data_IF_943874945948
#
_entry.id   IF_943874945948
#
_cell.length_a   1.000
_cell.length_b   1.000
_cell.length_c   1.000
_cell.angle_alpha   90.00
_cell.angle_beta   90.00
_cell.angle_gamma   90.00
#
_symmetry.space_group_name_H-M   'P 1'
#
loop_
_entity.id
_entity.type
_entity.pdbx_description
1 polymer ?
#
# COMPACT_ATOMS: atom_id res chain seq x y z
N UNK A 1 -37.08 1.95 -9.96
CA UNK A 1 -35.38 2.54 -9.56
C UNK A 1 -34.07 1.07 -10.12
N UNK A 2 -33.07 1.08 -10.24
CA UNK A 2 -32.03 0.68 -11.13
C UNK A 2 -31.26 0.88 -10.11
N UNK A 3 -30.05 -0.32 -9.63
CA UNK A 3 -28.92 -0.30 -9.34
C UNK A 3 -28.01 -0.71 -10.15
N UNK A 4 -26.76 0.08 -10.43
CA UNK A 4 -25.58 -0.18 -10.82
C UNK A 4 -24.17 -1.04 -9.63
N UNK A 5 -23.61 -2.25 -10.26
CA UNK A 5 -22.91 -2.20 -9.52
C UNK A 5 -21.75 -2.93 -10.24
N UNK A 6 -20.35 -2.51 -10.48
CA UNK A 6 -19.13 -2.94 -11.15
C UNK A 6 -18.03 -2.25 -10.71
N UNK A 7 -17.05 -2.46 -9.76
CA UNK A 7 -15.85 -2.17 -9.71
C UNK A 7 -15.73 -0.65 -9.36
N UNK A 8 -16.71 0.29 -8.86
CA UNK A 8 -17.11 1.70 -8.51
C UNK A 8 -15.97 1.56 -7.31
N UNK A 9 -15.42 2.12 -7.19
CA UNK A 9 -14.51 3.12 -6.40
C UNK A 9 -13.74 4.26 -6.48
N UNK A 10 -14.24 4.90 -6.97
CA UNK A 10 -14.20 6.25 -7.08
C UNK A 10 -14.90 7.06 -6.64
N UNK A 11 -15.43 7.99 -6.04
CA UNK A 11 -16.36 8.88 -5.50
C UNK A 11 -17.05 9.42 -6.88
N UNK A 12 -16.48 10.13 -7.69
CA UNK A 12 -16.60 10.95 -8.98
C UNK A 12 -17.23 10.17 -9.63
N UNK A 13 -16.91 8.74 -10.19
CA UNK A 13 -17.31 7.77 -10.90
C UNK A 13 -18.82 7.48 -10.55
N UNK A 14 -18.86 7.18 -9.22
CA UNK A 14 -20.30 7.14 -8.66
C UNK A 14 -21.15 7.85 -8.43
N UNK A 15 -20.83 9.51 -8.46
CA UNK A 15 -21.64 11.10 -8.80
C UNK A 15 -21.97 10.94 -10.08
N UNK A 16 -21.20 10.72 -11.09
CA UNK A 16 -21.14 10.88 -12.52
C UNK A 16 -22.36 10.10 -12.79
N UNK A 17 -22.54 8.84 -12.86
CA UNK A 17 -23.56 8.06 -12.49
C UNK A 17 -24.89 8.41 -12.57
N UNK A 18 -24.84 8.29 -10.83
CA UNK A 18 -26.22 8.98 -10.57
C UNK A 18 -26.60 10.45 -11.17
N UNK A 19 -25.77 11.39 -11.51
CA UNK A 19 -25.96 12.78 -12.51
C UNK A 19 -26.44 12.28 -13.81
N UNK A 20 -26.28 11.25 -14.44
CA UNK A 20 -26.41 11.19 -15.73
C UNK A 20 -28.04 10.55 -15.58
N UNK A 21 -28.11 10.18 -14.46
CA UNK A 21 -29.28 9.23 -14.50
C UNK A 21 -28.97 7.89 -15.12
N UNK A 22 -28.18 7.11 -15.05
CA UNK A 22 -27.65 5.95 -15.73
C UNK A 22 -27.91 4.68 -14.99
N UNK A 23 -28.28 5.28 -13.27
CA UNK A 23 -29.25 4.17 -12.40
C UNK A 23 -29.57 5.02 -11.27
N UNK A 24 -30.07 4.71 -10.43
CA UNK A 24 -31.21 5.44 -9.14
C UNK A 24 -29.78 5.12 -8.47
N UNK A 25 -29.23 3.98 -8.31
CA UNK A 25 -28.64 3.39 -6.93
C UNK A 25 -27.02 3.11 -7.43
N UNK A 26 -26.17 3.22 -6.38
CA UNK A 26 -24.83 2.45 -6.66
C UNK A 26 -24.57 1.51 -5.82
N UNK A 27 -24.43 0.49 -5.97
CA UNK A 27 -24.03 -0.82 -5.18
C UNK A 27 -22.33 -1.29 -5.27
N UNK A 28 -21.75 -1.59 -4.39
CA UNK A 28 -20.69 -1.43 -3.61
C UNK A 28 -20.45 -2.57 -2.64
N UNK A 29 -19.37 -3.92 -3.28
CA UNK A 29 -18.94 -4.90 -2.49
C UNK A 29 -17.73 -4.51 -1.80
N UNK A 30 -16.73 -5.28 -2.93
CA UNK A 30 -15.15 -5.31 -2.56
C UNK A 30 -14.47 -3.59 -2.08
N UNK A 31 -15.26 -2.50 -2.68
CA UNK A 31 -14.57 -0.79 -2.16
C UNK A 31 -15.53 -0.84 -1.05
N UNK A 32 -16.64 -1.62 -0.21
CA UNK A 32 -16.46 -1.34 1.11
C UNK A 32 -15.87 -2.21 2.35
N UNK A 33 -15.22 -3.30 1.37
CA UNK A 33 -14.57 -4.58 2.46
C UNK A 33 -13.09 -3.62 2.52
N UNK A 34 -12.60 -2.84 1.42
CA UNK A 34 -11.51 -2.30 1.32
C UNK A 34 -11.57 -0.81 2.64
N UNK A 35 -12.38 -0.06 2.78
CA UNK A 35 -13.14 0.62 3.36
C UNK A 35 -14.47 0.90 3.95
N UNK A 36 -14.75 0.42 4.96
CA UNK A 36 -16.48 0.40 5.21
C UNK A 36 -16.63 1.70 5.63
N UNK A 37 -16.10 2.71 5.53
CA UNK A 37 -16.39 4.48 5.73
C UNK A 37 -16.27 4.96 4.69
N UNK A 38 -16.29 4.37 3.37
CA UNK A 38 -16.04 4.93 2.06
C UNK A 38 -16.97 6.43 1.99
N UNK A 39 -18.17 5.74 2.36
CA UNK A 39 -19.46 6.78 1.85
C UNK A 39 -19.44 7.35 3.29
N UNK A 40 -19.20 7.50 4.33
CA UNK A 40 -19.09 8.94 5.02
C UNK A 40 -17.60 9.51 4.80
N UNK A 41 -16.97 9.10 4.62
CA UNK A 41 -15.73 9.72 4.06
C UNK A 41 -15.93 10.76 2.63
N UNK A 42 -16.70 10.57 1.76
CA UNK A 42 -17.49 11.42 0.98
C UNK A 42 -18.19 11.66 1.44
N UNK A 43 -19.05 11.75 1.88
CA UNK A 43 -20.22 12.31 2.20
C UNK A 43 -19.38 14.23 3.62
N UNK A 44 -18.32 13.93 3.96
CA UNK A 44 -17.55 14.65 4.71
C UNK A 44 -16.61 15.18 4.17
N UNK A 45 -16.52 15.16 2.62
CA UNK A 45 -15.09 15.88 1.79
C UNK A 45 -13.72 15.08 2.13
N UNK A 46 -13.99 14.05 2.71
CA UNK A 46 -12.51 13.42 2.70
C UNK A 46 -12.35 12.11 1.85
N UNK A 47 -12.29 12.29 1.00
CA UNK A 47 -11.96 11.49 -0.33
C UNK A 47 -10.33 10.65 -0.24
N UNK A 48 -9.79 11.99 0.19
CA UNK A 48 -8.18 11.33 0.27
C UNK A 48 -7.99 10.44 0.95
N UNK A 49 -8.83 10.09 2.01
CA UNK A 49 -8.77 9.36 3.16
C UNK A 49 -9.40 7.98 2.80
N UNK A 50 -9.76 7.67 1.70
CA UNK A 50 -10.59 6.69 1.03
C UNK A 50 -9.75 5.77 0.80
N UNK A 51 -9.55 4.43 1.42
CA UNK A 51 -8.46 3.42 1.31
C UNK A 51 -8.99 2.31 0.11
N UNK A 52 -8.87 3.00 -0.86
CA UNK A 52 -9.42 1.88 -2.66
C UNK A 52 -8.76 0.48 -2.59
N UNK A 53 -10.26 -0.17 -3.03
CA UNK A 53 -9.88 -1.32 -3.23
C UNK A 53 -8.73 -1.47 -4.74
N UNK A 54 -7.85 -1.87 -4.73
CA UNK A 54 -6.89 -2.36 -5.22
C UNK A 54 -7.04 -3.59 -7.06
N UNK A 55 -8.64 -4.36 -6.70
CA UNK A 55 -9.07 -5.33 -7.09
C UNK A 55 -7.99 -6.50 -7.54
N UNK A 56 -7.51 -6.64 -6.34
CA UNK A 56 -6.37 -7.80 -6.55
C UNK A 56 -7.21 -9.17 -6.49
N UNK A 57 -8.45 -9.15 -5.94
CA UNK A 57 -9.23 -10.71 -5.68
C UNK A 57 -8.65 -11.37 -4.76
N UNK A 58 -7.34 -11.09 -4.02
CA UNK A 58 -6.67 -12.50 -3.22
C UNK A 58 -7.08 -12.96 -1.98
N UNK A 59 -7.37 -11.55 -1.02
CA UNK A 59 -7.89 -11.98 0.45
C UNK A 59 -9.51 -12.26 0.21
N UNK A 60 -9.94 -11.51 -0.77
CA UNK A 60 -11.79 -11.78 -0.79
C UNK A 60 -12.21 -13.26 -1.52
N UNK A 61 -12.19 -12.69 -3.15
CA UNK A 61 -12.73 -13.96 -3.96
C UNK A 61 -11.93 -15.16 -4.07
N UNK A 62 -10.66 -14.65 -3.83
CA UNK A 62 -9.57 -15.94 -3.90
C UNK A 62 -9.74 -16.39 -2.78
N UNK A 63 -9.70 -16.11 -1.37
CA UNK A 63 -10.17 -16.80 -0.16
C UNK A 63 -11.86 -17.44 0.11
N UNK A 64 -12.89 -16.39 -0.14
CA UNK A 64 -14.36 -16.76 -0.18
C UNK A 64 -14.62 -18.70 -1.45
N UNK A 65 -14.31 -17.91 -2.33
CA UNK A 65 -14.40 -18.54 -3.78
C UNK A 65 -13.59 -19.74 -3.91
N UNK A 66 -12.55 -19.81 -3.85
CA UNK A 66 -11.30 -20.58 -4.40
C UNK A 66 -10.88 -21.30 -3.19
N UNK A 67 -11.04 -21.00 -2.09
CA UNK A 67 -10.15 -22.14 -0.43
C UNK A 67 -11.88 -22.20 0.33
N UNK A 68 -12.67 -21.58 0.21
CA UNK A 68 -14.19 -21.47 1.02
C UNK A 68 -13.83 -20.95 2.60
N UNK A 69 -12.99 -20.05 2.71
CA UNK A 69 -12.25 -19.78 4.03
C UNK A 69 -13.08 -17.95 3.89
N UNK A 70 -12.88 -18.08 5.10
CA UNK A 70 -13.14 -16.39 5.80
C UNK A 70 -12.76 -15.33 4.66
N UNK A 71 -12.99 -14.13 4.22
CA UNK A 71 -12.68 -13.62 3.20
C UNK A 71 -11.69 -12.09 4.37
N UNK A 72 -10.47 -11.92 3.30
CA UNK A 72 -9.48 -10.82 3.79
C UNK A 72 -9.38 -9.86 3.36
N UNK A 73 -8.57 -8.85 3.34
CA UNK A 73 -8.51 -8.12 2.20
C UNK A 73 -7.09 -7.80 2.22
N UNK A 74 -6.37 -7.36 1.19
CA UNK A 74 -4.88 -7.04 0.84
C UNK A 74 -4.51 -5.65 1.35
N UNK A 75 -5.38 -4.92 1.37
CA UNK A 75 -5.61 -3.53 2.00
C UNK A 75 -5.92 -3.08 2.99
N UNK A 76 -7.35 -3.55 3.44
CA UNK A 76 -7.75 -3.47 4.67
C UNK A 76 -7.16 -4.65 5.88
N UNK A 77 -6.17 -4.19 6.92
CA UNK A 77 -6.24 -5.37 7.46
C UNK A 77 -7.17 -5.98 9.04
N UNK A 78 -8.27 -5.15 9.33
CA UNK A 78 -9.18 -5.09 10.21
C UNK A 78 -10.50 -5.88 9.44
N UNK A 79 -9.95 -6.86 8.50
CA UNK A 79 -11.69 -7.11 8.04
C UNK A 79 -11.41 -8.67 8.43
N UNK A 80 -12.75 -9.10 9.21
CA UNK A 80 -13.17 -10.19 10.03
C UNK A 80 -11.61 -10.17 10.95
N UNK A 81 -11.38 -9.34 11.63
CA UNK A 81 -10.55 -9.52 12.87
C UNK A 81 -11.18 -8.69 14.15
N UNK A 82 -12.59 -8.25 13.93
CA UNK A 82 -13.46 -7.75 14.99
C UNK A 82 -12.57 -7.20 15.93
N UNK A 83 -12.83 -7.23 17.26
CA UNK A 83 -12.50 -6.30 17.99
C UNK A 83 -10.07 -6.48 18.59
N UNK A 84 -10.28 -8.07 17.88
CA UNK A 84 -8.60 -7.69 17.87
C UNK A 84 -8.19 -6.99 17.56
N UNK A 85 -8.44 -6.15 16.29
CA UNK A 85 -7.90 -5.57 15.51
C UNK A 85 -8.07 -4.01 16.08
N UNK A 86 -8.72 -3.54 16.94
CA UNK A 86 -8.95 -2.59 17.79
C UNK A 86 -7.62 -1.87 18.11
N UNK A 87 -7.37 -0.35 17.66
CA UNK A 87 -6.07 0.10 17.86
C UNK A 87 -6.52 0.70 19.64
N UNK A 88 -5.86 0.02 20.52
CA UNK A 88 -5.65 0.20 21.77
C UNK A 88 -4.46 1.46 22.39
N UNK A 89 -4.98 1.96 22.49
CA UNK A 89 -3.75 3.40 22.95
C UNK A 89 -2.41 2.97 24.08
N UNK A 90 -1.62 2.94 23.65
CA UNK A 90 -0.73 2.50 24.35
C UNK A 90 -0.34 3.09 25.99
N UNK A 91 -0.34 2.40 27.06
CA UNK A 91 -0.56 3.17 28.50
C UNK A 91 0.99 3.84 28.91
N UNK A 92 2.03 3.56 28.03
CA UNK A 92 3.31 4.04 28.27
C UNK A 92 3.97 4.52 27.00
N UNK A 93 4.72 6.09 26.56
CA UNK A 93 4.84 5.87 25.69
C UNK A 93 5.87 5.57 25.26
N UNK A 94 6.68 5.25 23.95
CA UNK A 94 7.68 4.50 23.19
C UNK A 94 7.66 4.97 22.22
N UNK A 95 9.48 4.88 21.78
CA UNK A 95 9.91 4.94 20.82
C UNK A 95 9.84 3.96 19.95
N UNK A 96 9.54 3.87 18.68
CA UNK A 96 9.70 2.78 17.28
C UNK A 96 10.11 3.63 16.06
N UNK A 97 11.33 2.60 15.32
CA UNK A 97 11.78 3.09 14.39
C UNK A 97 11.78 1.81 13.35
N UNK A 98 10.99 2.66 12.38
CA UNK A 98 10.67 1.70 11.15
C UNK A 98 11.64 1.60 10.23
N UNK A 99 12.37 0.91 9.69
CA UNK A 99 13.29 0.65 8.94
C UNK A 99 12.77 0.45 7.41
N UNK A 100 12.55 1.06 6.53
CA UNK A 100 12.33 0.80 4.69
C UNK A 100 10.25 1.17 5.05
N UNK A 101 10.81 2.07 4.12
CA UNK A 101 9.49 2.99 3.78
C UNK A 101 8.53 2.54 2.62
N UNK A 102 8.58 1.08 2.40
CA UNK A 102 7.58 0.44 1.85
C UNK A 102 6.20 0.27 2.44
N UNK A 103 5.37 -0.61 2.03
CA UNK A 103 3.51 -0.58 2.17
C UNK A 103 3.97 -1.48 3.43
N UNK A 104 4.51 -2.46 4.23
CA UNK A 104 4.71 -3.18 5.44
C UNK A 104 5.29 -2.26 6.46
N UNK A 105 6.36 -1.50 5.99
CA UNK A 105 6.97 -0.18 6.80
C UNK A 105 5.93 0.62 6.91
N UNK A 106 5.05 1.71 6.50
CA UNK A 106 4.17 2.53 6.27
C UNK A 106 2.85 2.10 6.98
N UNK A 107 2.66 0.78 7.13
CA UNK A 107 1.67 0.38 8.14
C UNK A 107 1.97 0.38 9.36
N UNK A 108 3.27 -0.42 10.02
CA UNK A 108 3.75 -0.30 10.90
C UNK A 108 3.88 0.89 11.31
N UNK A 109 4.89 1.95 10.79
CA UNK A 109 5.09 3.09 10.99
C UNK A 109 3.53 4.10 11.73
N UNK A 110 2.30 4.12 10.75
CA UNK A 110 1.27 4.60 11.15
C UNK A 110 0.82 4.09 12.27
N UNK A 111 0.36 2.73 12.26
CA UNK A 111 -0.12 1.79 13.68
C UNK A 111 0.85 2.53 14.66
N UNK A 112 2.01 2.34 14.44
CA UNK A 112 2.82 2.55 16.28
C UNK A 112 2.28 3.97 16.42
N UNK A 113 2.20 4.88 15.73
CA UNK A 113 1.80 6.64 15.69
C UNK A 113 0.61 6.84 16.41
N UNK A 114 -0.66 5.96 15.31
CA UNK A 114 -1.99 6.04 15.79
C UNK A 114 -2.39 5.29 17.53
N UNK A 115 -1.09 4.67 18.13
CA UNK A 115 -1.46 3.67 18.81
C UNK A 115 -0.96 4.80 20.63
N UNK A 116 0.12 6.09 19.57
CA UNK A 116 0.32 7.17 20.50
C UNK A 116 2.04 7.03 20.90
N UNK A 117 2.75 6.16 20.10
CA UNK A 117 3.98 5.86 20.25
C UNK A 117 5.27 6.91 19.32
N UNK A 118 5.63 7.43 19.99
CA UNK A 118 6.84 8.36 18.76
C UNK A 118 7.65 7.15 18.14
N UNK A 119 6.88 8.04 16.72
CA UNK A 119 7.62 6.93 15.50
C UNK A 119 8.58 7.69 14.46
N UNK A 120 9.55 6.90 14.15
CA UNK A 120 10.93 7.00 13.60
C UNK A 120 10.51 6.26 11.97
N UNK A 121 10.26 6.68 10.78
CA UNK A 121 10.30 5.62 9.78
C UNK A 121 11.33 6.30 8.54
N UNK A 122 12.52 5.41 8.79
CA UNK A 122 13.75 5.78 7.74
C UNK A 122 13.47 4.44 6.53
N UNK A 123 13.78 5.63 4.96
CA UNK A 123 13.56 5.17 3.87
C UNK A 123 14.80 5.05 3.38
N UNK A 124 15.75 4.98 2.62
CA UNK A 124 17.06 4.84 1.73
C UNK A 124 16.77 5.58 0.68
N UNK A 125 15.48 5.58 -0.06
CA UNK A 125 15.26 6.07 -1.32
C UNK A 125 14.62 7.30 -1.11
N UNK A 126 14.56 8.07 -2.37
CA UNK A 126 13.75 9.58 -2.11
C UNK A 126 12.16 9.11 -1.70
N UNK A 127 11.56 8.10 -2.35
CA UNK A 127 9.94 8.10 -2.52
C UNK A 127 9.80 6.76 -1.33
N UNK A 128 8.73 7.40 -0.82
CA UNK A 128 7.96 6.08 0.04
C UNK A 128 7.08 5.26 -0.96
N UNK A 129 6.61 4.03 -0.32
CA UNK A 129 5.85 3.62 -1.07
C UNK A 129 6.44 1.88 -1.46
N UNK A 130 8.02 1.89 -1.58
CA UNK A 130 8.43 0.58 -2.14
C UNK A 130 7.82 0.18 -3.32
N UNK A 131 7.92 -1.52 -3.00
CA UNK A 131 7.89 -2.38 -4.62
C UNK A 131 6.10 -2.16 -4.85
N UNK A 132 5.43 -2.03 -4.26
CA UNK A 132 4.23 -1.71 -4.87
C UNK A 132 4.26 -0.16 -5.72
N UNK A 133 4.58 1.07 -5.73
CA UNK A 133 4.68 2.43 -6.15
C UNK A 133 5.46 2.04 -7.74
N UNK A 134 7.15 0.93 -7.67
CA UNK A 134 7.20 0.85 -8.69
C UNK A 134 6.66 0.24 -9.59
N UNK A 135 5.91 -0.90 -8.86
CA UNK A 135 4.98 -1.76 -9.93
C UNK A 135 3.74 -1.13 -10.39
N UNK A 136 3.24 -0.24 -9.78
CA UNK A 136 2.46 0.69 -10.42
C UNK A 136 2.37 1.59 -11.50
N UNK A 137 3.93 1.48 -11.70
CA UNK A 137 4.40 2.23 -13.65
C UNK A 137 4.06 1.69 -13.97
N UNK A 138 3.68 0.07 -14.28
CA UNK A 138 3.11 -0.69 -15.49
C UNK A 138 1.94 -0.37 -15.64
N UNK A 139 1.40 0.06 -17.22
CA UNK A 139 0.29 0.81 -17.46
C UNK A 139 -1.21 -0.10 -16.50
N UNK A 140 -0.97 -1.42 -16.97
CA UNK A 140 -2.24 -2.22 -16.22
C UNK A 140 -2.35 -2.37 -15.07
N UNK A 141 -1.28 -2.00 -14.09
CA UNK A 141 -1.02 -2.45 -12.89
C UNK A 141 -1.02 -0.63 -12.00
N UNK A 142 -1.57 0.63 -12.56
CA UNK A 142 -1.55 2.01 -11.90
C UNK A 142 -2.52 1.68 -10.53
N UNK A 143 -3.55 0.69 -10.30
CA UNK A 143 -4.36 0.80 -9.30
C UNK A 143 -3.42 0.48 -8.11
N UNK A 144 -2.47 -0.68 -8.39
CA UNK A 144 -1.95 -0.51 -6.90
C UNK A 144 -1.26 0.77 -6.60
N UNK A 145 -1.32 1.74 -7.12
CA UNK A 145 -0.50 2.85 -6.63
C UNK A 145 -1.54 3.39 -5.33
N UNK A 146 -2.78 3.12 -5.50
CA UNK A 146 -3.85 3.44 -5.22
C UNK A 146 -3.38 3.42 -3.30
N UNK A 147 -3.00 2.48 -3.22
CA UNK A 147 -2.63 1.98 -1.53
C UNK A 147 -0.98 2.51 -0.94
N UNK A 148 -0.11 2.50 -1.67
CA UNK A 148 0.84 3.60 -1.53
C UNK A 148 0.10 4.86 -0.89
N UNK A 149 -0.25 5.31 -2.26
CA UNK A 149 -0.92 7.07 -2.05
C UNK A 149 -1.53 7.25 -0.76
N UNK A 150 -2.51 6.31 -0.29
CA UNK A 150 -3.50 6.01 0.58
C UNK A 150 -2.17 6.05 2.34
N UNK A 151 -1.80 5.44 2.06
CA UNK A 151 -0.34 5.02 3.16
C UNK A 151 0.32 6.29 3.29
N UNK A 152 0.91 7.08 2.92
CA UNK A 152 1.60 8.09 2.66
C UNK A 152 0.70 9.06 2.69
N UNK A 153 -0.20 9.78 1.99
CA UNK A 153 -1.15 10.28 2.92
C UNK A 153 -1.31 10.30 4.25
N UNK A 154 -2.07 9.53 4.83
CA UNK A 154 -2.28 8.53 6.64
C UNK A 154 -1.06 8.96 7.02
N UNK A 155 0.84 8.86 6.79
CA UNK A 155 1.05 8.95 7.41
C UNK A 155 1.94 10.37 8.06
N UNK A 156 1.58 11.07 6.81
CA UNK A 156 1.61 12.28 6.30
C UNK A 156 0.16 13.35 7.73
N UNK A 157 -0.70 12.69 8.01
CA UNK A 157 -1.30 13.21 8.77
C UNK A 157 -1.21 13.19 10.76
N UNK A 158 -0.09 11.89 10.79
CA UNK A 158 0.25 12.16 12.12
C UNK A 158 1.81 12.55 12.62
N UNK A 159 1.16 13.60 13.18
CA UNK A 159 1.91 14.46 14.52
C UNK A 159 3.22 14.03 15.09
N UNK A 160 3.28 13.11 15.85
CA UNK A 160 4.07 11.45 16.55
C UNK A 160 5.23 11.03 15.45
N UNK A 161 4.82 11.03 13.82
CA UNK A 161 5.26 10.23 12.87
C UNK A 161 6.56 11.16 12.23
N UNK A 162 7.89 11.01 12.66
CA UNK A 162 8.79 11.56 11.37
C UNK A 162 9.69 10.77 10.50
N UNK A 163 9.77 11.45 9.26
CA UNK A 163 9.79 10.57 8.18
C UNK A 163 10.89 10.51 7.95
N UNK A 164 12.19 10.11 7.69
CA UNK A 164 13.76 10.33 6.86
C UNK A 164 13.68 9.90 5.62
N UNK A 165 13.18 10.01 4.67
CA UNK A 165 13.95 9.83 3.03
C UNK A 165 15.16 10.11 2.45
N UNK A 166 15.98 9.59 1.82
CA UNK A 166 17.31 9.32 1.39
C UNK A 166 18.43 9.34 2.80
N UNK A 167 18.03 8.21 3.43
CA UNK A 167 18.78 7.81 4.58
C UNK A 167 18.75 6.66 4.52
N UNK A 168 19.67 6.30 4.52
CA UNK A 168 20.38 4.98 5.13
C UNK A 168 20.26 4.70 6.92
N UNK A 169 19.48 3.43 6.71
CA UNK A 169 19.31 3.10 8.51
C UNK A 169 20.40 2.33 8.97
N UNK A 170 21.97 3.37 9.50
CA UNK A 170 23.20 2.98 10.34
C UNK A 170 22.38 2.21 11.81
N UNK A 171 23.52 1.45 11.88
CA UNK A 171 22.99 0.43 13.72
C UNK A 171 23.44 2.25 14.45
N UNK A 172 23.78 3.33 14.34
CA UNK A 172 24.45 4.61 14.71
C UNK A 172 22.87 5.18 14.95
N UNK A 173 22.72 5.92 13.53
CA UNK A 173 21.71 6.72 13.37
C UNK A 173 20.28 5.55 13.99
N UNK A 174 20.10 4.20 14.01
CA UNK A 174 19.37 3.65 15.09
C UNK A 174 18.86 3.90 16.31
N UNK A 175 20.49 3.57 16.57
CA UNK A 175 20.73 3.94 18.45
C UNK A 175 20.51 5.46 18.87
N UNK A 176 20.82 6.30 17.79
CA UNK A 176 20.90 7.98 18.46
C UNK A 176 19.10 7.65 18.62
N UNK A 177 18.21 7.28 17.61
CA UNK A 177 16.50 8.09 18.11
C UNK A 177 16.04 7.02 19.84
N UNK A 178 17.15 6.25 19.67
CA UNK A 178 16.70 5.53 21.59
C UNK A 178 15.14 4.68 21.24
N UNK A 179 15.33 3.73 20.70
CA UNK A 179 14.25 2.91 20.40
C UNK A 179 13.87 1.91 21.18
N UNK A 180 12.44 1.60 21.78
CA UNK A 180 12.66 0.75 22.19
C UNK A 180 12.16 -0.47 21.64
N UNK A 181 11.42 -0.28 20.47
CA UNK A 181 11.19 -1.38 19.39
C UNK A 181 11.71 -0.62 18.17
N UNK A 182 12.55 -1.74 17.25
CA UNK A 182 12.57 -1.75 15.88
C UNK A 182 12.11 -2.95 15.42
N UNK A 183 11.57 -1.87 13.89
CA UNK A 183 10.86 -2.85 13.09
C UNK A 183 11.45 -2.87 11.86
N UNK A 184 12.21 -4.42 11.15
CA UNK A 184 12.60 -4.23 10.00
C UNK A 184 11.82 -4.28 9.02
N UNK A 185 11.34 -3.61 8.01
CA UNK A 185 10.55 -3.30 7.34
C UNK A 185 11.44 -3.81 5.73
N UNK A 186 12.37 -3.48 5.55
CA UNK A 186 13.36 -3.36 4.32
C UNK A 186 13.21 -4.22 2.68
N UNK A 187 12.29 -5.06 2.98
CA UNK A 187 11.31 -5.39 2.05
C UNK A 187 12.42 -6.82 1.72
N UNK A 188 12.24 -7.17 0.27
CA UNK A 188 12.87 -8.63 -0.30
C UNK A 188 14.18 -7.92 -1.47
N UNK A 189 14.78 -8.82 -1.74
CA UNK A 189 15.49 -8.56 -3.08
C UNK A 189 15.12 -9.37 -4.24
N UNK A 190 15.79 -9.50 -5.37
CA UNK A 190 15.01 -10.65 -6.70
C UNK A 190 15.97 -11.43 -6.70
N UNK A 191 15.92 -13.05 -6.53
CA UNK A 191 16.88 -14.06 -6.52
C UNK A 191 16.97 -14.26 -8.02
N UNK A 192 17.75 -14.63 -8.82
CA UNK A 192 18.32 -14.77 -9.86
C UNK A 192 17.81 -16.75 -9.71
N UNK A 193 17.01 -17.07 -10.62
CA UNK A 193 17.21 -18.26 -10.85
C UNK A 193 18.58 -18.98 -11.48
N UNK A 194 18.91 -20.42 -10.79
CA UNK A 194 20.39 -21.19 -11.11
C UNK A 194 20.45 -21.68 -12.47
N UNK A 195 20.28 -20.66 -13.40
CA UNK A 195 20.59 -20.40 -14.74
C UNK A 195 22.22 -20.38 -15.07
N UNK A 196 22.96 -21.32 -15.68
CA UNK A 196 24.07 -21.03 -16.48
C UNK A 196 24.37 -19.93 -16.97
N UNK A 197 25.67 -18.72 -16.67
CA UNK A 197 25.21 -17.29 -17.40
C UNK A 197 24.75 -16.38 -17.21
N UNK A 198 23.39 -16.73 -16.38
CA UNK A 198 22.24 -15.83 -15.93
C UNK A 198 22.89 -14.44 -15.36
N UNK A 199 24.09 -14.65 -14.33
CA UNK A 199 24.52 -13.63 -13.69
C UNK A 199 25.53 -12.85 -14.24
N UNK A 200 26.02 -13.48 -15.79
CA UNK A 200 27.02 -12.37 -16.57
C UNK A 200 25.96 -12.16 -17.55
N UNK A 201 25.03 -11.85 -18.05
CA UNK A 201 23.51 -11.58 -18.44
C UNK A 201 22.75 -10.56 -18.29
N UNK A 202 22.52 -10.08 -17.21
CA UNK A 202 21.21 -9.96 -16.69
C UNK A 202 21.64 -8.61 -16.27
N UNK A 203 20.60 -7.72 -16.47
CA UNK A 203 20.82 -6.00 -16.15
C UNK A 203 22.23 -5.66 -16.84
N UNK A 204 22.97 -5.88 -17.38
CA UNK A 204 24.21 -5.47 -18.02
C UNK A 204 23.67 -4.53 -19.44
N UNK A 205 24.90 -3.61 -19.40
CA UNK A 205 24.69 -3.12 -20.95
C UNK A 205 24.82 -3.65 -22.02
N UNK A 206 23.99 -3.74 -23.25
CA UNK A 206 24.24 -4.76 -24.31
C UNK A 206 23.75 -6.02 -24.29
N UNK A 207 22.80 -6.39 -23.45
CA UNK A 207 22.24 -7.50 -23.05
C UNK A 207 20.75 -7.43 -23.58
N UNK A 208 20.08 -8.33 -23.62
CA UNK A 208 18.43 -8.30 -23.97
C UNK A 208 17.66 -9.36 -22.59
N UNK A 209 18.19 -9.42 -21.87
CA UNK A 209 18.08 -10.16 -20.66
C UNK A 209 18.17 -8.89 -19.45
N UNK A 210 17.09 -8.79 -18.86
CA UNK A 210 16.92 -7.91 -17.63
C UNK A 210 15.85 -8.65 -16.45
N UNK A 211 15.93 -7.92 -15.27
CA UNK A 211 15.01 -8.50 -13.84
C UNK A 211 13.81 -7.74 -14.61
N UNK A 212 12.84 -8.29 -14.20
CA UNK A 212 11.50 -7.16 -14.12
C UNK A 212 11.47 -6.13 -13.62
N UNK A 213 12.47 -5.54 -12.54
CA UNK A 213 12.67 -4.17 -11.76
C UNK A 213 13.07 -3.22 -13.09
N UNK A 214 14.07 -4.07 -13.25
CA UNK A 214 15.04 -3.28 -14.07
C UNK A 214 14.38 -2.47 -15.59
N UNK A 215 13.51 -3.51 -16.26
CA UNK A 215 12.66 -3.45 -16.82
C UNK A 215 11.28 -2.03 -16.89
N UNK A 216 11.03 -2.46 -15.14
CA UNK A 216 10.00 -1.32 -15.12
C UNK A 216 10.55 0.10 -15.25
N UNK A 217 12.14 0.00 -14.29
CA UNK A 217 12.26 1.15 -14.77
C UNK A 217 13.07 1.87 -16.04
N UNK A 218 13.07 0.99 -16.84
CA UNK A 218 13.40 1.48 -18.80
C UNK A 218 12.09 1.24 -19.11
N UNK A 219 10.91 1.58 -18.95
CA UNK A 219 9.59 1.38 -19.75
C UNK A 219 9.47 2.02 -20.81
N UNK A 220 9.96 3.49 -20.91
CA UNK A 220 10.22 4.76 -21.34
C UNK A 220 10.65 3.82 -23.03
N UNK A 221 11.65 3.04 -22.97
CA UNK A 221 12.31 2.82 -23.56
C UNK A 221 12.22 1.98 -24.81
N UNK A 222 11.02 1.02 -24.56
CA UNK A 222 10.38 0.32 -24.77
C UNK A 222 9.89 0.19 -26.00
N UNK A 223 9.25 -0.47 -27.19
CA UNK A 223 8.48 0.00 -28.01
C UNK A 223 6.91 -0.14 -27.75
N UNK A 224 6.06 1.05 -27.68
CA UNK A 224 4.52 0.81 -27.72
C UNK A 224 4.46 0.54 -28.79
N UNK A 225 3.84 -0.74 -28.96
CA UNK A 225 2.72 -1.35 -29.58
C UNK A 225 1.62 -1.33 -29.63
#
# INVERSE_FOLDING_TARGET
PCMTVGNIRDPKVAEDILARGDADFIGMGRGLIADPEWVNKVEFGNECDIRKCISCNIGCAGHRIGLNQPIRCTVNPAVNTGEDYMKQKVNKPCNVVVIGGGTAGLEAACTAAEVGCTTFLIEKKAELGGLASVISRIPDKKRLADFPNYMIHRARKLHNLFIFTNTGATAELVKSLNPDIIVNATGSVPTLPPITGLHDLVDKDGTNVATVLKMIERLNEYPKD
#
